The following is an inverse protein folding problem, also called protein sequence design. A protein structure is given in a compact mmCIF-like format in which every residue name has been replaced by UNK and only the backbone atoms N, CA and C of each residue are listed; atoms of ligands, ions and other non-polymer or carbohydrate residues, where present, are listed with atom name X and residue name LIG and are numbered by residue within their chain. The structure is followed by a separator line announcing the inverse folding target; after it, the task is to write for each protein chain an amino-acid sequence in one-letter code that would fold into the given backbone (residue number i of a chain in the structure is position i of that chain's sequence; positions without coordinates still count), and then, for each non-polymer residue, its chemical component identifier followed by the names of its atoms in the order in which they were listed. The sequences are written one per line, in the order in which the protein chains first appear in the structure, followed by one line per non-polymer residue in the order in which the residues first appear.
data_IF_954093946394
#
_entry.id   IF_954093946394
#
_cell.length_a   1.000
_cell.length_b   1.000
_cell.length_c   1.000
_cell.angle_alpha   90.00
_cell.angle_beta   90.00
_cell.angle_gamma   90.00
#
_symmetry.space_group_name_H-M   'P 1'
#
loop_
_entity.id
_entity.type
_entity.pdbx_description
1 polymer ?
#
# COMPACT_ATOMS: atom_id res chain seq x y z
N UNK A 1 9.36 -16.12 -6.91
CA UNK A 1 8.08 -17.13 -6.90
C UNK A 1 7.46 -15.66 -7.52
N UNK A 2 6.66 -15.93 -8.48
CA UNK A 2 5.43 -14.97 -9.01
C UNK A 2 3.89 -15.98 -8.83
N UNK A 3 3.51 -15.60 -7.77
CA UNK A 3 2.45 -15.88 -7.59
C UNK A 3 1.01 -14.70 -7.89
N UNK A 4 -0.38 -15.84 -8.57
CA UNK A 4 -1.69 -14.43 -8.44
C UNK A 4 -2.65 -15.60 -8.33
N UNK A 5 -4.02 -15.12 -7.64
CA UNK A 5 -5.15 -15.40 -7.48
C UNK A 5 -6.17 -15.10 -8.43
N UNK A 6 -6.84 -15.84 -9.19
CA UNK A 6 -7.76 -15.90 -10.16
C UNK A 6 -9.35 -15.93 -9.06
N UNK A 7 -10.02 -14.53 -9.30
CA UNK A 7 -11.04 -14.52 -8.34
C UNK A 7 -12.34 -14.71 -9.61
N UNK A 8 -12.93 -15.55 -8.92
CA UNK A 8 -14.51 -15.36 -10.13
C UNK A 8 -16.14 -14.83 -9.53
N UNK A 9 -15.90 -13.70 -9.71
CA UNK A 9 -17.38 -13.40 -9.35
C UNK A 9 -18.82 -13.30 -9.59
N UNK A 10 -19.25 -13.20 -8.85
CA UNK A 10 -20.80 -13.47 -9.55
C UNK A 10 -21.28 -12.28 -10.70
N UNK A 11 -22.33 -12.45 -10.66
CA UNK A 11 -22.90 -11.45 -11.61
C UNK A 11 -22.53 -10.06 -10.95
N UNK A 12 -22.29 -9.30 -11.90
CA UNK A 12 -22.16 -7.34 -11.34
C UNK A 12 -21.21 -7.55 -10.76
N UNK A 13 -20.62 -8.29 -9.71
CA UNK A 13 -19.62 -8.23 -9.02
C UNK A 13 -17.77 -7.81 -9.67
N UNK A 14 -17.80 -8.22 -11.04
CA UNK A 14 -16.72 -7.73 -11.78
C UNK A 14 -16.84 -6.32 -12.05
N UNK A 15 -17.95 -5.70 -12.23
CA UNK A 15 -18.77 -4.58 -12.64
C UNK A 15 -18.26 -3.20 -11.39
N UNK A 16 -18.75 -4.22 -10.49
CA UNK A 16 -18.43 -2.98 -9.36
C UNK A 16 -17.06 -3.24 -8.58
N UNK A 17 -16.19 -4.21 -8.91
CA UNK A 17 -14.52 -4.22 -8.69
C UNK A 17 -14.04 -2.76 -9.52
N UNK A 18 -14.63 -3.64 -10.90
CA UNK A 18 -14.05 -2.10 -11.78
C UNK A 18 -14.49 -0.65 -12.01
N UNK A 19 -15.22 -0.63 -11.19
CA UNK A 19 -15.94 0.87 -10.27
C UNK A 19 -14.96 1.71 -9.47
N UNK A 20 -14.94 0.30 -8.20
CA UNK A 20 -13.94 0.92 -7.18
C UNK A 20 -12.49 0.90 -7.79
N UNK A 21 -12.07 0.22 -8.87
CA UNK A 21 -10.63 0.81 -9.33
C UNK A 21 -10.69 1.94 -10.14
N UNK A 22 -11.94 2.37 -10.99
CA UNK A 22 -12.08 3.95 -11.87
C UNK A 22 -12.34 5.00 -10.71
N UNK A 23 -12.85 4.73 -9.62
CA UNK A 23 -13.08 5.82 -8.50
C UNK A 23 -11.99 6.82 -8.36
N UNK A 24 -11.42 8.04 -8.42
CA UNK A 24 -10.68 8.79 -7.89
C UNK A 24 -10.52 8.99 -6.18
N UNK A 25 -9.58 7.89 -5.76
CA UNK A 25 -8.89 8.24 -4.52
C UNK A 25 -8.76 9.29 -3.90
N UNK A 26 -9.89 10.09 -3.72
CA UNK A 26 -9.30 11.48 -3.08
C UNK A 26 -9.03 10.96 -1.88
N UNK A 27 -7.73 10.56 -1.15
CA UNK A 27 -7.22 10.37 0.42
C UNK A 27 -8.15 12.03 0.86
N UNK A 28 -9.13 12.55 1.13
CA UNK A 28 -9.09 13.57 1.82
C UNK A 28 -8.17 13.79 3.42
N UNK A 29 -7.71 14.80 3.64
CA UNK A 29 -6.62 14.52 4.49
C UNK A 29 -7.11 13.89 5.71
N UNK A 30 -6.78 13.15 5.81
CA UNK A 30 -7.15 12.08 6.88
C UNK A 30 -6.73 12.45 8.41
N UNK A 31 -7.63 12.16 9.46
CA UNK A 31 -7.60 13.03 10.77
C UNK A 31 -6.99 11.65 11.61
N UNK A 32 -6.70 10.16 11.00
CA UNK A 32 -5.89 9.14 11.36
C UNK A 32 -4.24 10.37 11.33
N UNK A 33 -3.54 10.49 12.28
CA UNK A 33 -2.25 10.79 12.66
C UNK A 33 -1.15 9.80 11.78
N UNK A 34 -1.29 8.70 11.89
CA UNK A 34 -0.38 7.51 11.56
C UNK A 34 -0.76 7.59 9.66
N UNK A 35 -1.70 7.77 9.25
CA UNK A 35 -1.98 7.45 7.73
C UNK A 35 -1.42 9.33 7.26
N UNK A 36 -1.25 9.60 7.69
CA UNK A 36 -0.89 11.14 7.31
C UNK A 36 0.63 10.85 7.72
N UNK A 37 1.00 10.78 8.45
CA UNK A 37 2.24 10.54 8.90
C UNK A 37 2.81 9.58 7.34
N UNK A 38 2.57 8.47 7.20
CA UNK A 38 2.56 8.02 6.06
C UNK A 38 2.75 8.36 4.66
N UNK A 39 1.89 9.27 4.40
CA UNK A 39 1.58 9.91 3.66
C UNK A 39 2.54 10.78 3.14
N UNK A 40 3.24 11.59 4.24
CA UNK A 40 4.04 12.56 3.86
C UNK A 40 5.70 11.35 4.20
N UNK A 41 5.69 10.52 5.04
CA UNK A 41 7.09 9.73 4.70
C UNK A 41 7.20 9.13 3.13
N UNK A 42 5.82 8.63 2.29
CA UNK A 42 6.39 8.06 1.07
C UNK A 42 6.93 9.23 0.63
N UNK A 43 6.53 10.30 0.71
CA UNK A 43 7.25 11.13 -0.46
C UNK A 43 8.79 11.45 -0.05
N UNK A 44 8.84 11.89 1.20
CA UNK A 44 10.29 12.37 1.57
C UNK A 44 11.41 10.77 1.85
N UNK A 45 10.66 9.57 1.62
CA UNK A 45 11.58 8.49 1.57
C UNK A 45 11.70 7.87 0.38
N UNK A 46 11.48 9.11 -0.57
CA UNK A 46 11.83 8.76 -2.17
C UNK A 46 10.71 7.50 -2.71
N UNK A 47 10.22 6.65 -2.03
CA UNK A 47 9.23 5.84 -2.55
C UNK A 47 8.76 6.77 -4.22
N UNK A 48 8.06 7.67 -4.11
CA UNK A 48 7.42 7.96 -5.53
C UNK A 48 8.48 8.20 -6.51
N UNK A 49 9.48 7.99 -6.29
CA UNK A 49 10.86 8.16 -7.32
C UNK A 49 10.81 6.60 -8.10
N UNK A 50 9.86 5.82 -7.55
CA UNK A 50 9.78 4.59 -8.34
C UNK A 50 8.31 4.35 -8.61
N UNK A 51 7.54 4.63 -7.84
CA UNK A 51 6.16 4.07 -7.40
C UNK A 51 5.41 5.67 -8.19
N UNK A 52 4.51 4.85 -8.57
CA UNK A 52 2.99 6.23 -9.10
C UNK A 52 1.86 6.11 -8.04
N UNK A 53 1.71 7.42 -7.32
CA UNK A 53 0.55 7.34 -6.97
C UNK A 53 -0.25 8.45 -6.97
N UNK A 54 -1.51 8.17 -7.70
CA UNK A 54 -2.40 9.03 -8.30
C UNK A 54 -3.29 9.57 -7.38
N UNK A 55 -3.47 11.36 -7.31
CA UNK A 55 -4.43 11.75 -6.34
C UNK A 55 -3.53 12.00 -5.31
N UNK A 56 -2.13 11.99 -5.02
CA UNK A 56 -1.50 12.23 -3.76
C UNK A 56 -1.57 13.79 -3.35
N UNK A 57 -1.70 14.39 -4.28
CA UNK A 57 -1.65 15.88 -3.93
C UNK A 57 -2.99 16.39 -4.85
N UNK A 58 -4.47 16.87 -4.62
CA UNK A 58 -5.22 17.28 -5.47
C UNK A 58 -4.95 17.23 -7.14
N UNK A 59 -5.66 16.13 -7.61
CA UNK A 59 -5.55 16.32 -9.18
C UNK A 59 -4.13 15.82 -9.91
N UNK A 60 -3.21 15.86 -8.83
CA UNK A 60 -1.65 15.55 -9.65
C UNK A 60 -1.80 14.03 -9.38
N UNK A 61 -1.08 13.54 -10.33
CA UNK A 61 -0.24 12.23 -11.02
C UNK A 61 1.33 12.05 -10.36
N UNK A 62 1.51 11.37 -8.89
CA UNK A 62 2.93 11.85 -8.42
C UNK A 62 3.74 10.51 -8.79
N UNK A 63 5.02 10.46 -9.09
CA UNK A 63 5.92 9.52 -9.10
C UNK A 63 6.26 9.21 -10.37
N UNK A 64 6.81 7.99 -10.76
CA UNK A 64 7.29 7.20 -12.02
C UNK A 64 6.55 5.87 -11.70
N UNK A 65 6.02 5.97 -13.35
CA UNK A 65 5.80 4.48 -13.72
C UNK A 65 6.83 3.13 -14.05
N UNK A 66 7.68 3.23 -13.56
CA UNK A 66 8.44 1.85 -13.48
C UNK A 66 8.63 0.81 -12.99
N UNK A 67 7.96 0.77 -11.85
CA UNK A 67 7.71 0.21 -10.65
C UNK A 67 6.02 -0.24 -10.71
N UNK A 68 5.54 -1.53 -10.20
CA UNK A 68 3.91 -1.03 -9.47
C UNK A 68 3.19 -0.13 -9.11
N UNK A 69 1.99 0.33 -9.92
CA UNK A 69 1.42 1.97 -9.08
C UNK A 69 0.38 1.23 -8.09
N UNK A 70 0.63 2.26 -6.94
CA UNK A 70 0.05 1.87 -5.21
C UNK A 70 -1.12 2.94 -5.28
N UNK A 71 -1.98 3.00 -6.37
CA UNK A 71 -3.32 4.13 -6.47
C UNK A 71 -3.77 3.85 -5.93
N UNK A 72 -4.54 2.56 -5.96
CA UNK A 72 -5.81 1.41 -5.03
C UNK A 72 -5.05 0.43 -4.85
N UNK A 73 -3.74 0.60 -3.54
CA UNK A 73 -3.11 -0.77 -3.10
C UNK A 73 -4.17 -0.67 -1.77
N UNK A 74 -4.81 -0.17 -1.41
CA UNK A 74 -5.85 -0.61 -0.31
C UNK A 74 -6.91 -2.07 -0.94
N UNK A 75 -6.93 -1.71 -2.51
CA UNK A 75 -7.89 -3.08 -2.83
C UNK A 75 -7.36 -4.06 -2.93
N UNK A 76 -6.05 -4.39 -2.54
CA UNK A 76 -5.15 -5.54 -3.17
C UNK A 76 -5.01 -6.58 -2.03
N UNK A 77 -5.51 -7.38 -1.97
CA UNK A 77 -4.98 -8.65 -0.32
C UNK A 77 -4.02 -9.17 -0.64
N UNK A 78 -2.85 -9.16 -1.02
CA UNK A 78 -1.68 -9.28 -1.14
C UNK A 78 -0.23 -8.38 -1.33
N UNK A 79 0.68 -8.57 -0.79
CA UNK A 79 2.20 -8.40 -1.57
C UNK A 79 2.92 -8.78 -1.73
N UNK A 80 4.00 -8.59 -2.49
CA UNK A 80 4.91 -9.11 -3.21
C UNK A 80 4.95 -10.39 -4.11
N UNK A 81 3.98 -9.95 -4.97
CA UNK A 81 3.63 -11.23 -5.65
C UNK A 81 2.80 -12.36 -5.07
N UNK A 82 1.73 -12.06 -3.95
CA UNK A 82 0.79 -12.78 -3.23
C UNK A 82 1.82 -13.86 -2.58
N UNK A 83 3.02 -13.35 -1.89
CA UNK A 83 3.66 -13.94 -1.08
C UNK A 83 3.51 -13.77 0.44
N UNK A 84 2.46 -12.65 0.77
CA UNK A 84 2.11 -12.36 2.23
C UNK A 84 0.59 -11.88 1.91
N UNK A 85 -0.16 -12.13 2.50
CA UNK A 85 -1.96 -10.93 2.62
C UNK A 85 -1.46 -9.52 3.24
N UNK A 86 -2.00 -8.90 2.25
CA UNK A 86 -1.87 -7.29 2.45
C UNK A 86 -2.36 -6.51 4.08
N UNK A 87 -1.78 -7.64 5.25
CA UNK A 87 -2.24 -6.41 6.50
C UNK A 87 -1.37 -5.80 6.72
N UNK A 88 -1.25 -4.78 7.57
CA UNK A 88 -0.46 -3.45 8.22
C UNK A 88 0.71 -4.07 8.61
N UNK A 89 1.00 -5.34 8.95
CA UNK A 89 2.10 -6.46 9.81
C UNK A 89 2.82 -6.54 8.56
N UNK A 90 2.00 -7.20 7.71
CA UNK A 90 2.64 -7.37 6.53
C UNK A 90 3.60 -6.80 5.27
N UNK A 91 2.48 -5.65 5.46
CA UNK A 91 2.78 -4.52 4.21
C UNK A 91 4.36 -3.53 4.72
N UNK A 92 4.01 -3.00 6.38
CA UNK A 92 5.33 -2.70 6.99
C UNK A 92 6.67 -3.76 6.91
N UNK A 93 6.26 -5.05 7.45
CA UNK A 93 7.65 -6.15 6.70
C UNK A 93 7.97 -5.69 5.56
N UNK A 94 7.13 -6.08 4.49
CA UNK A 94 7.55 -5.81 2.97
C UNK A 94 7.95 -4.00 2.68
N UNK A 95 7.61 -3.24 3.55
CA UNK A 95 8.47 -2.18 3.11
C UNK A 95 9.49 -1.97 3.88
N UNK A 96 9.70 -2.60 5.18
CA UNK A 96 10.69 -1.83 6.36
C UNK A 96 12.37 -3.23 5.77
N UNK A 97 11.76 -4.34 5.20
CA UNK A 97 13.24 -5.07 4.39
C UNK A 97 12.31 -5.77 3.34
N UNK A 98 12.47 -5.13 1.95
CA UNK A 98 11.98 -6.48 0.61
C UNK A 98 12.59 -7.72 1.14
N UNK A 99 13.80 -7.49 1.12
CA UNK A 99 15.08 -8.14 0.66
C UNK A 99 14.79 -9.66 1.81
N UNK A 100 14.49 -9.84 2.66
CA UNK A 100 13.86 -10.63 3.60
C UNK A 100 12.70 -10.82 3.39
N UNK A 101 11.87 -10.33 2.64
CA UNK A 101 10.46 -11.08 2.65
C UNK A 101 10.62 -12.03 1.37
N UNK A 102 11.25 -11.66 0.24
CA UNK A 102 11.37 -11.89 -0.73
C UNK A 102 12.54 -11.51 -1.76
N UNK A 103 13.47 -12.42 -1.46
CA UNK A 103 15.22 -12.25 -2.03
C UNK A 103 15.29 -12.56 -3.40
N UNK A 104 15.94 -11.07 -4.06
CA UNK A 104 15.96 -10.90 -5.59
C UNK A 104 15.08 -9.93 -5.98
N UNK A 105 14.11 -9.56 -5.33
CA UNK A 105 13.12 -8.84 -5.44
C UNK A 105 14.20 -7.31 -5.94
N UNK A 106 13.30 -6.27 -6.53
CA UNK A 106 14.01 -5.23 -7.15
C UNK A 106 13.77 -4.12 -6.26
N UNK A 107 13.01 -4.26 -5.68
CA UNK A 107 12.63 -2.86 -4.54
C UNK A 107 13.87 -2.91 -3.46
N UNK A 108 14.78 -1.79 -3.22
CA UNK A 108 15.53 -1.25 -2.04
C UNK A 108 15.46 -0.91 -1.06
N UNK A 109 16.04 -1.64 -0.07
CA UNK A 109 15.72 -1.58 1.53
C UNK A 109 15.97 0.03 1.85
N UNK A 110 15.22 1.12 2.07
CA UNK A 110 15.20 2.52 2.42
C UNK A 110 16.15 2.54 3.89
N UNK A 111 15.90 1.85 4.92
CA UNK A 111 16.46 2.71 5.97
C UNK A 111 18.21 1.63 5.93
N UNK A 112 19.12 2.14 7.07
CA UNK A 112 19.89 1.19 7.58
C UNK A 112 19.60 0.18 8.51
N UNK A 113 20.51 -0.80 8.38
CA UNK A 113 20.11 -2.05 9.10
C UNK A 113 19.58 -1.57 10.53
N UNK A 114 20.41 -0.65 11.50
CA UNK A 114 20.20 -0.43 12.90
C UNK A 114 19.45 0.90 12.99
N UNK A 115 19.14 1.28 12.23
CA UNK A 115 17.73 2.48 12.22
C UNK A 115 16.79 2.38 12.99
N UNK A 116 16.53 3.10 14.13
CA UNK A 116 15.70 2.79 15.68
C UNK A 116 14.38 3.28 14.34
N UNK A 117 13.69 3.60 13.42
CA UNK A 117 12.64 4.32 13.14
C UNK A 117 11.99 3.73 12.13
N UNK A 118 12.83 3.06 11.16
CA UNK A 118 12.94 2.01 10.34
C UNK A 118 11.08 0.85 10.21
N UNK A 119 11.06 0.77 11.45
CA UNK A 119 9.42 -0.33 11.70
C UNK A 119 8.64 0.69 12.18
N UNK A 120 8.70 1.61 12.72
CA UNK A 120 7.85 2.73 12.55
C UNK A 120 7.32 3.69 11.30
N UNK A 121 8.50 3.86 10.61
CA UNK A 121 8.20 4.42 9.74
C UNK A 121 7.63 4.11 8.68
N UNK A 122 7.85 2.77 8.62
CA UNK A 122 7.10 1.34 7.48
C UNK A 122 5.76 1.29 7.85
N UNK A 123 5.50 1.26 8.64
CA UNK A 123 3.94 0.94 9.57
C UNK A 123 3.25 2.02 9.19
N UNK A 124 3.90 3.51 9.40
CA UNK A 124 3.31 4.64 9.03
C UNK A 124 2.75 5.02 7.53
N UNK A 125 3.79 4.41 6.53
CA UNK A 125 3.71 4.24 5.54
C UNK A 125 2.50 2.87 4.73
N UNK A 126 2.82 2.04 5.31
CA UNK A 126 1.67 0.78 5.25
C UNK A 126 0.08 1.25 5.57
N UNK A 127 -0.02 2.19 6.63
CA UNK A 127 -1.25 2.38 7.11
C UNK A 127 -1.53 3.64 6.20
N UNK A 128 -0.57 4.37 5.25
CA UNK A 128 -1.40 5.21 3.99
C UNK A 128 -1.56 4.55 3.10
N UNK A 129 -1.25 3.35 2.80
CA UNK A 129 -1.01 2.84 1.21
C UNK A 129 -2.35 1.54 1.55
N UNK A 130 -2.27 1.23 2.52
CA UNK A 130 -4.18 0.41 3.35
C UNK A 130 -5.10 1.28 2.95
N UNK A 131 -5.03 2.46 2.71
CA UNK A 131 -6.18 3.46 3.08
C UNK A 131 -6.24 3.99 1.87
N UNK A 132 -5.35 3.60 0.95
CA UNK A 132 -6.09 3.97 -0.61
C UNK A 132 -6.73 2.89 -1.17
N UNK A 133 -8.02 3.26 -1.19
CA UNK A 133 -9.19 2.29 -1.71
C UNK A 133 -10.29 2.74 -1.07
N UNK A 134 -11.13 2.57 -1.96
CA UNK A 134 -12.76 2.81 -2.60
C UNK A 134 -13.39 3.29 -0.85
N UNK A 135 -12.99 2.70 0.02
CA UNK A 135 -13.50 2.70 1.37
C UNK A 135 -12.35 3.87 2.29
N UNK A 136 -11.71 3.74 2.47
CA UNK A 136 -10.68 3.92 3.47
C UNK A 136 -10.77 3.24 4.55
N UNK A 137 -11.64 1.86 4.60
CA UNK A 137 -12.06 0.99 5.79
C UNK A 137 -11.63 -0.30 6.02
N UNK A 138 -10.50 -0.19 5.07
CA UNK A 138 -10.02 -2.11 5.41
C UNK A 138 -9.06 -1.74 7.19
N UNK A 139 -8.37 -0.90 7.16
CA UNK A 139 -7.72 -0.67 8.17
C UNK A 139 -8.29 -0.72 9.28
N UNK A 140 -9.91 -0.27 9.47
CA UNK A 140 -10.70 -0.37 10.63
C UNK A 140 -10.98 -2.08 10.78
N UNK A 141 -10.80 -2.62 10.12
CA UNK A 141 -11.33 -3.72 10.24
C UNK A 141 -10.46 -5.22 10.80
N UNK A 142 -8.98 -4.95 10.48
CA UNK A 142 -7.95 -5.58 10.92
C UNK A 142 -7.97 -5.77 12.50
N UNK A 143 -7.76 -4.41 13.35
CA UNK A 143 -8.08 -4.30 14.27
C UNK A 143 -9.19 -5.48 15.42
N UNK A 144 -10.08 -5.32 15.07
CA UNK A 144 -11.64 -5.71 15.16
C UNK A 144 -11.64 -7.37 15.43
N UNK A 145 -10.83 -7.89 14.99
CA UNK A 145 -10.92 -9.44 14.74
C UNK A 145 -9.96 -10.21 15.96
N UNK A 146 -9.88 -9.26 16.54
CA UNK A 146 -8.73 -10.43 17.78
C UNK A 146 -9.30 -10.97 19.15
N UNK A 147 -9.90 -11.76 18.91
CA UNK A 147 -10.68 -12.51 20.03
C UNK A 147 -10.56 -13.86 19.98
#
# INVERSE_FOLDING_TARGET
YMRFNVIVEDEGGFEEWVAAFQEPQVVSASTDALVAQGRQLLATKGCIGCHTVDNYAEGMSFGQPIYPDLTNFGLRESVGANVLPATLENVAAWIADPQAVKPGNYMPTLWQADDPNREQEATAIAAYLLSLGADGGAVAQASAGGN
#
